data_IF_751240947186
#
_entry.id   IF_751240947186
#
_cell.length_a   1.000
_cell.length_b   1.000
_cell.length_c   1.000
_cell.angle_alpha   90.00
_cell.angle_beta   90.00
_cell.angle_gamma   90.00
#
_symmetry.space_group_name_H-M   'P 1'
#
loop_
_entity.id
_entity.type
_entity.pdbx_description
1 polymer ?
#
# COMPACT_ATOMS: atom_id res chain seq x y z
N UNK A 1 4.47 14.18 9.18
CA UNK A 1 3.29 13.51 8.19
C UNK A 1 3.36 15.14 7.23
N UNK A 2 2.88 16.24 7.72
CA UNK A 2 3.08 17.35 7.35
C UNK A 2 4.08 18.02 6.48
N UNK A 3 5.34 17.51 6.58
CA UNK A 3 6.15 18.45 5.86
C UNK A 3 6.16 16.85 4.62
N UNK A 4 6.56 15.64 5.10
CA UNK A 4 6.00 14.85 3.88
C UNK A 4 5.44 14.99 2.71
N UNK A 5 3.65 15.44 3.38
CA UNK A 5 2.82 16.56 2.45
C UNK A 5 3.51 17.45 2.26
N UNK A 6 3.65 18.58 2.31
CA UNK A 6 4.74 19.46 1.45
C UNK A 6 5.48 19.41 0.48
N UNK A 7 6.40 18.10 0.44
CA UNK A 7 7.05 17.83 -0.51
C UNK A 7 6.25 17.80 -2.01
N UNK A 8 5.08 17.54 -1.97
CA UNK A 8 4.43 16.96 -3.03
C UNK A 8 3.45 18.57 -3.68
N UNK A 9 3.23 19.10 -2.68
CA UNK A 9 2.40 20.47 -2.94
C UNK A 9 3.53 21.65 -3.65
N UNK A 10 3.55 21.23 -5.16
CA UNK A 10 3.68 21.62 -6.18
C UNK A 10 3.47 23.40 -5.84
N UNK A 11 2.61 24.02 -5.85
CA UNK A 11 1.76 24.82 -5.86
C UNK A 11 1.83 25.93 -4.25
N UNK A 12 2.35 24.98 -2.90
CA UNK A 12 2.56 25.96 -1.87
C UNK A 12 1.00 26.70 -1.32
N UNK A 13 -0.12 26.14 -1.26
CA UNK A 13 -1.68 26.15 -1.55
C UNK A 13 -1.93 25.15 -0.19
N UNK A 14 -1.25 24.21 0.42
CA UNK A 14 -1.45 23.28 1.11
C UNK A 14 -1.99 21.91 0.60
N UNK A 15 -1.83 21.75 -0.46
CA UNK A 15 -3.11 20.98 -1.26
C UNK A 15 -2.20 19.68 -2.41
N UNK A 16 -2.70 18.37 -2.46
CA UNK A 16 -1.91 18.31 -3.66
C UNK A 16 -2.46 17.28 -4.12
N UNK A 17 -2.40 16.87 -5.78
CA UNK A 17 -3.61 16.08 -6.41
C UNK A 17 -3.92 14.48 -6.40
N UNK A 18 -5.07 13.96 -6.39
CA UNK A 18 -5.48 13.13 -5.50
C UNK A 18 -4.08 11.77 -6.34
N UNK A 19 -4.13 11.77 -7.68
CA UNK A 19 -3.04 11.38 -8.24
C UNK A 19 -2.33 11.22 -7.63
N UNK A 20 -1.39 12.31 -6.58
CA UNK A 20 0.31 11.88 -5.66
C UNK A 20 -0.65 10.86 -4.36
N UNK A 21 -1.76 10.94 -3.89
CA UNK A 21 -1.81 10.07 -2.47
C UNK A 21 -1.00 8.89 -2.87
N UNK A 22 -1.04 7.98 -3.27
CA UNK A 22 0.05 7.01 -3.51
C UNK A 22 1.43 7.07 -3.17
N UNK A 23 1.65 7.76 -3.50
CA UNK A 23 3.63 8.30 -3.44
C UNK A 23 4.05 8.90 -2.78
N UNK A 24 2.79 9.57 -2.12
CA UNK A 24 3.22 10.65 -0.56
C UNK A 24 2.68 9.82 0.20
N UNK A 25 1.72 8.42 0.36
CA UNK A 25 2.02 7.59 1.06
C UNK A 25 3.42 6.46 1.44
N UNK A 26 3.72 6.06 0.02
CA UNK A 26 5.11 5.74 0.04
C UNK A 26 6.29 6.31 0.71
N UNK A 27 6.10 7.37 0.54
CA UNK A 27 7.28 8.57 0.99
C UNK A 27 7.30 8.52 2.65
N UNK A 28 6.21 8.26 2.87
CA UNK A 28 5.67 8.26 4.70
C UNK A 28 5.83 6.43 4.75
N UNK A 29 6.68 5.39 4.31
CA UNK A 29 6.97 4.47 4.59
C UNK A 29 5.29 3.60 4.65
N UNK A 30 4.07 3.58 4.24
CA UNK A 30 3.56 3.03 3.46
C UNK A 30 3.26 2.38 2.03
N UNK A 31 2.76 1.20 2.14
CA UNK A 31 3.16 0.32 0.62
C UNK A 31 1.73 0.19 0.52
N UNK A 32 0.79 0.86 0.12
CA UNK A 32 -0.51 0.55 0.09
C UNK A 32 -0.54 0.32 -1.62
N UNK A 33 -1.68 -0.37 -2.08
CA UNK A 33 -1.11 -1.23 -3.28
C UNK A 33 -2.86 0.05 -3.97
N UNK A 34 -2.86 0.22 -5.49
CA UNK A 34 -3.29 1.24 -6.34
C UNK A 34 -4.70 0.62 -5.51
N UNK A 35 -5.27 -0.13 -5.70
CA UNK A 35 -6.37 -0.36 -5.31
C UNK A 35 -6.98 -0.30 -3.86
N UNK A 36 -5.93 -0.25 -3.00
CA UNK A 36 -6.62 0.69 -1.66
C UNK A 36 -6.34 1.93 -1.82
N UNK A 37 -5.20 2.56 -2.29
CA UNK A 37 -5.73 4.28 -2.51
C UNK A 37 -7.08 4.80 -3.14
N UNK A 38 -7.30 3.54 -4.18
CA UNK A 38 -8.46 4.24 -4.95
C UNK A 38 -9.95 4.05 -4.03
N UNK A 39 -9.93 2.80 -2.85
CA UNK A 39 -10.85 2.58 -1.53
C UNK A 39 -11.06 3.85 -1.06
N UNK A 40 -9.90 5.03 -0.50
CA UNK A 40 -10.11 5.62 0.16
C UNK A 40 -10.31 7.14 -0.51
N UNK A 41 -9.97 7.04 -1.96
CA UNK A 41 -10.50 8.29 -2.64
C UNK A 41 -11.11 8.56 -3.38
N UNK A 42 -12.00 7.00 -3.53
CA UNK A 42 -13.05 7.00 -4.39
C UNK A 42 -14.23 8.44 -5.05
N UNK A 43 -14.28 9.06 -3.62
CA UNK A 43 -15.09 10.43 -3.66
C UNK A 43 -14.62 11.27 -4.40
N UNK A 44 -13.55 11.66 -4.38
CA UNK A 44 -12.51 12.52 -5.17
C UNK A 44 -12.92 12.11 -6.75
N UNK A 45 -12.46 13.56 -7.38
CA UNK A 45 -11.92 13.62 -8.99
C UNK A 45 -10.63 13.25 -9.29
N UNK A 46 -10.05 12.04 -10.37
CA UNK A 46 -8.79 12.29 -10.57
C UNK A 46 -7.73 13.68 -10.60
N UNK A 47 -8.20 14.68 -11.14
CA UNK A 47 -7.92 15.81 -11.08
C UNK A 47 -7.91 16.97 -9.81
N UNK A 48 -8.75 16.40 -9.17
CA UNK A 48 -8.94 17.26 -7.68
C UNK A 48 -7.91 17.50 -7.13
N UNK A 49 -7.47 18.24 -6.22
CA UNK A 49 -6.77 18.49 -5.43
C UNK A 49 -7.13 18.50 -4.13
N UNK A 50 -6.31 17.57 -3.01
CA UNK A 50 -7.05 17.65 -1.50
C UNK A 50 -6.34 18.87 -0.76
N UNK A 51 -6.50 18.53 0.50
CA UNK A 51 -5.83 19.52 1.42
C UNK A 51 -4.94 18.54 2.59
N UNK A 52 -5.12 18.76 3.14
CA UNK A 52 -3.47 17.82 4.74
C UNK A 52 -4.71 17.06 5.85
N UNK A 53 -6.23 17.93 5.55
CA UNK A 53 -6.92 17.38 6.26
C UNK A 53 -7.65 16.57 6.01
N UNK A 54 -7.70 16.35 4.64
CA UNK A 54 -8.48 15.16 4.03
C UNK A 54 -7.53 14.23 3.48
N UNK A 55 -5.78 14.57 3.85
CA UNK A 55 -5.32 13.44 2.83
C UNK A 55 -5.12 12.55 4.87
N UNK A 56 -4.82 12.93 5.71
CA UNK A 56 -4.39 12.62 7.19
C UNK A 56 -5.42 11.11 7.33
N UNK A 57 -6.92 11.53 7.47
CA UNK A 57 -7.67 9.52 7.77
C UNK A 57 -7.60 9.25 6.43
N UNK A 58 -6.92 9.21 5.40
CA UNK A 58 -6.69 8.38 4.09
C UNK A 58 -5.36 7.75 4.89
N UNK A 59 -4.26 8.30 5.07
CA UNK A 59 -3.15 7.77 5.52
C UNK A 59 -3.16 7.01 7.52
N UNK A 60 -4.27 7.41 7.86
CA UNK A 60 -4.50 6.81 9.17
C UNK A 60 -5.17 5.58 8.84
N UNK A 61 -6.01 5.47 7.95
CA UNK A 61 -6.69 4.50 7.72
C UNK A 61 -5.73 2.87 6.98
N UNK A 62 -5.10 3.54 5.67
CA UNK A 62 -4.15 2.59 5.61
C UNK A 62 -2.96 2.16 6.57
N UNK A 63 -2.81 3.09 7.29
CA UNK A 63 -1.59 2.66 8.27
C UNK A 63 -2.37 1.63 9.43
N UNK A 64 -3.87 1.17 9.68
CA UNK A 64 -4.06 0.86 10.34
C UNK A 64 -4.86 -0.88 9.84
N UNK A 65 -5.22 -0.55 8.20
CA UNK A 65 -5.27 -1.63 7.29
C UNK A 65 -3.90 -2.56 7.35
N UNK A 66 -2.64 -2.22 7.59
CA UNK A 66 -1.40 -3.25 7.92
C UNK A 66 -1.97 -4.05 8.78
N UNK A 67 -3.11 -5.01 9.10
CA UNK A 67 -2.21 -6.55 9.39
C UNK A 67 -1.16 -7.13 9.19
N UNK A 68 -0.72 -6.91 9.90
CA UNK A 68 0.49 -7.65 10.26
C UNK A 68 1.07 -8.73 9.96
N UNK A 69 0.77 -8.92 8.41
CA UNK A 69 1.67 -10.15 7.91
C UNK A 69 2.81 -10.02 7.95
N UNK A 70 3.60 -10.57 9.03
CA UNK A 70 5.11 -10.28 8.93
C UNK A 70 5.46 -11.23 7.85
N UNK A 71 6.61 -11.28 8.00
CA UNK A 71 8.21 -11.76 7.04
C UNK A 71 7.23 -14.00 7.78
N UNK A 72 7.29 -13.69 8.99
CA UNK A 72 7.53 -14.72 9.65
C UNK A 72 5.37 -15.65 8.82
N UNK A 73 5.15 -14.90 8.92
CA UNK A 73 3.45 -15.24 8.39
C UNK A 73 3.32 -15.51 6.87
N UNK A 74 4.13 -15.11 5.88
CA UNK A 74 4.69 -15.60 5.00
C UNK A 74 5.38 -16.41 4.73
N UNK A 75 6.32 -17.14 5.81
CA UNK A 75 7.23 -18.02 5.69
C UNK A 75 6.37 -18.82 6.01
N UNK A 76 5.84 -19.16 7.12
CA UNK A 76 4.70 -19.83 7.25
C UNK A 76 3.52 -20.44 6.41
N UNK A 77 2.92 -19.16 5.72
CA UNK A 77 2.50 -19.99 4.84
C UNK A 77 2.95 -20.65 3.65
N UNK A 78 4.40 -20.22 3.22
CA UNK A 78 5.19 -21.35 2.27
C UNK A 78 4.96 -22.64 2.33
N UNK A 79 5.66 -22.49 3.85
CA UNK A 79 6.25 -23.76 4.39
C UNK A 79 5.47 -25.13 3.90
N UNK A 80 3.70 -24.90 4.00
CA UNK A 80 2.61 -25.90 3.50
C UNK A 80 3.37 -26.29 2.17
N UNK A 81 4.23 -25.39 1.19
CA UNK A 81 4.48 -26.45 0.06
C UNK A 81 5.66 -26.77 -0.30
N UNK A 82 6.67 -26.38 0.70
CA UNK A 82 8.27 -26.97 0.92
C UNK A 82 8.17 -28.57 1.85
N UNK A 83 7.34 -29.38 0.91
CA UNK A 83 7.31 -30.78 1.23
C UNK A 83 8.43 -31.75 1.58
N UNK A 84 10.02 -31.05 1.17
CA UNK A 84 10.83 -31.52 2.00
C UNK A 84 11.45 -30.80 2.59
N UNK A 85 10.85 -29.88 3.22
CA UNK A 85 11.18 -28.86 4.19
C UNK A 85 13.12 -28.41 4.49
N UNK A 86 13.12 -28.14 2.88
CA UNK A 86 14.81 -27.87 2.76
C UNK A 86 14.69 -26.42 2.15
N UNK A 87 13.65 -25.02 2.60
CA UNK A 87 13.20 -23.97 2.28
C UNK A 87 13.47 -23.44 1.19
N UNK A 88 12.78 -24.38 0.09
CA UNK A 88 12.58 -24.11 -0.86
C UNK A 88 11.31 -24.64 -1.78
N UNK A 89 10.73 -24.15 -2.61
CA UNK A 89 9.08 -24.59 -2.96
C UNK A 89 9.81 -24.64 -4.81
N UNK A 90 9.60 -25.21 -5.70
CA UNK A 90 9.48 -25.78 -7.33
C UNK A 90 8.90 -24.57 -7.53
N UNK A 91 8.98 -24.02 -8.70
CA UNK A 91 8.95 -22.71 -9.43
C UNK A 91 7.14 -23.25 -10.14
N UNK A 92 6.99 -24.86 -10.60
CA UNK A 92 5.90 -25.09 -10.49
C UNK A 92 4.52 -24.86 -9.39
N UNK A 93 5.43 -24.91 -8.29
CA UNK A 93 3.88 -24.72 -7.57
C UNK A 93 4.12 -23.67 -7.07
N UNK A 94 5.16 -22.38 -7.39
CA UNK A 94 4.80 -21.35 -6.91
C UNK A 94 4.24 -20.82 -7.76
N UNK A 95 4.36 -21.08 -9.56
CA UNK A 95 3.43 -20.71 -10.06
C UNK A 95 2.40 -20.37 -10.07
N UNK A 96 1.68 -22.62 -9.77
CA UNK A 96 0.60 -22.91 -9.22
C UNK A 96 -0.07 -22.12 -7.92
N UNK A 97 0.32 -21.88 -7.08
CA UNK A 97 0.39 -21.04 -5.85
C UNK A 97 -0.42 -19.44 -6.53
N UNK A 98 0.71 -18.98 -7.14
CA UNK A 98 0.30 -17.32 -7.90
C UNK A 98 -0.98 -17.32 -8.87
N UNK A 99 -1.33 -18.79 -9.48
CA UNK A 99 -2.61 -18.60 -10.48
C UNK A 99 -3.88 -19.19 -10.36
N UNK A 100 -3.99 -20.10 -8.95
CA UNK A 100 -4.94 -20.76 -8.89
C UNK A 100 -5.99 -20.41 -7.82
N UNK A 101 -5.71 -19.33 -7.46
CA UNK A 101 -6.68 -18.76 -5.79
C UNK A 101 -7.75 -17.52 -6.78
#
# INVERSE_FOLDING_TARGET
FQEAFQLFDSRGDGKIHVSQIGDALRALGQNPTESDVKKFTHQHKPDERISFEVFLPIYQAISKARTSDTADDFIEGLRHFDKDGNGFISSAELRHLLTTL
#
